data_IF_896561193330
#
_entry.id   IF_896561193330
#
_cell.length_a   1.000
_cell.length_b   1.000
_cell.length_c   1.000
_cell.angle_alpha   90.00
_cell.angle_beta   90.00
_cell.angle_gamma   90.00
#
_symmetry.space_group_name_H-M   'P 1'
#
loop_
_entity.id
_entity.type
_entity.pdbx_description
1 polymer ?
#
# COMPACT_ATOMS: atom_id res chain seq x y z
N UNK A 1 -12.15 17.80 3.39
CA UNK A 1 -11.99 16.39 3.44
C UNK A 1 -13.24 16.07 4.47
N UNK A 2 -14.00 14.67 3.46
CA UNK A 2 -15.54 14.48 4.02
C UNK A 2 -14.54 13.79 5.19
N UNK A 3 -15.60 14.22 6.39
CA UNK A 3 -15.34 12.38 7.49
C UNK A 3 -15.62 11.52 6.98
N UNK A 4 -15.17 10.52 7.57
CA UNK A 4 -15.26 8.83 7.66
C UNK A 4 -16.93 8.82 7.77
N UNK A 5 -17.82 8.96 8.31
CA UNK A 5 -18.92 8.83 8.34
C UNK A 5 -19.91 9.52 7.42
N UNK A 6 -18.94 10.63 7.43
CA UNK A 6 -19.67 11.75 5.86
C UNK A 6 -19.60 10.98 4.23
N UNK A 7 -18.05 10.15 4.18
CA UNK A 7 -17.68 9.02 3.18
C UNK A 7 -18.77 7.70 3.05
N UNK A 8 -18.88 7.22 4.16
CA UNK A 8 -19.75 6.00 4.62
C UNK A 8 -21.17 6.48 3.53
N UNK A 9 -21.81 7.23 4.56
CA UNK A 9 -22.97 8.08 4.02
C UNK A 9 -23.12 7.95 2.30
N UNK A 10 -22.16 8.66 2.13
CA UNK A 10 -21.90 8.99 0.08
C UNK A 10 -21.78 7.85 -0.34
N UNK A 11 -21.25 6.89 0.19
CA UNK A 11 -21.31 5.40 -0.37
C UNK A 11 -22.67 4.64 -0.75
N UNK A 12 -22.84 4.64 0.48
CA UNK A 12 -24.44 3.93 0.84
C UNK A 12 -25.11 4.85 -0.22
N UNK A 13 -25.09 6.39 -0.22
CA UNK A 13 -26.36 7.00 -1.00
C UNK A 13 -26.30 6.61 -2.96
N UNK A 14 -24.39 6.03 -2.92
CA UNK A 14 -24.72 5.45 -4.37
C UNK A 14 -25.12 4.28 -4.84
N UNK A 15 -25.99 4.52 -6.25
CA UNK A 15 -26.69 3.17 -6.63
C UNK A 15 -25.81 2.83 -7.66
N UNK A 16 -25.16 1.34 -7.28
CA UNK A 16 -24.33 0.77 -8.10
C UNK A 16 -25.34 -0.12 -8.43
N UNK A 17 -24.90 -0.43 -10.39
CA UNK A 17 -25.87 -1.18 -11.23
C UNK A 17 -25.25 -2.85 -10.40
N UNK A 18 -26.13 -4.00 -10.52
CA UNK A 18 -25.36 -5.24 -9.99
C UNK A 18 -24.34 -5.29 -10.74
N UNK A 19 -23.71 -5.16 -12.00
CA UNK A 19 -22.52 -5.44 -12.62
C UNK A 19 -21.42 -4.58 -12.27
N UNK A 20 -21.95 -3.15 -11.26
CA UNK A 20 -20.62 -2.43 -10.97
C UNK A 20 -19.96 -2.74 -9.81
N UNK A 21 -20.71 -4.15 -9.22
CA UNK A 21 -20.00 -4.51 -7.70
C UNK A 21 -18.52 -4.23 -7.22
N UNK A 22 -17.48 -4.02 -8.37
CA UNK A 22 -16.34 -4.14 -8.01
C UNK A 22 -15.99 -2.41 -8.15
N UNK A 23 -17.08 -2.16 -8.60
CA UNK A 23 -16.51 -0.45 -8.24
C UNK A 23 -17.02 0.42 -6.88
N UNK A 24 -18.40 -0.33 -6.21
CA UNK A 24 -19.01 0.00 -4.86
C UNK A 24 -17.19 -0.82 -3.82
N UNK A 25 -16.86 -1.66 -4.20
CA UNK A 25 -15.76 -2.58 -3.37
C UNK A 25 -14.15 -1.68 -3.66
N UNK A 26 -13.83 -0.91 -4.71
CA UNK A 26 -12.85 0.26 -4.88
C UNK A 26 -13.25 0.95 -3.87
N UNK A 27 -14.57 2.04 -4.15
CA UNK A 27 -14.47 3.07 -3.25
C UNK A 27 -15.01 2.71 -1.93
N UNK A 28 -15.21 1.08 -1.57
CA UNK A 28 -15.15 0.53 -0.15
C UNK A 28 -13.51 0.88 0.52
N UNK A 29 -12.29 0.35 -0.48
CA UNK A 29 -11.15 0.09 -0.03
C UNK A 29 -10.80 1.59 0.04
N UNK A 30 -11.10 2.99 -0.82
CA UNK A 30 -10.27 4.07 -0.44
C UNK A 30 -11.14 4.90 0.58
N UNK A 31 -12.20 4.82 1.41
CA UNK A 31 -12.78 5.19 2.69
C UNK A 31 -12.00 4.45 3.80
N UNK A 32 -11.32 5.51 4.77
CA UNK A 32 -10.56 5.14 5.44
C UNK A 32 -11.18 4.41 6.93
N UNK A 33 -10.85 3.52 7.45
CA UNK A 33 -9.54 3.02 7.63
C UNK A 33 -9.32 1.86 8.58
N UNK A 34 -10.30 1.77 9.72
CA UNK A 34 -10.17 0.86 11.17
C UNK A 34 -11.61 -0.03 11.59
N UNK A 35 -13.06 1.00 10.83
CA UNK A 35 -13.95 -0.30 11.53
C UNK A 35 -14.46 -1.22 10.45
N UNK A 36 -13.66 -1.20 9.34
CA UNK A 36 -14.45 -2.40 8.64
C UNK A 36 -14.14 -3.17 7.82
N UNK A 37 -13.06 -4.12 8.76
CA UNK A 37 -12.01 -4.96 7.78
C UNK A 37 -12.73 -5.96 7.12
N UNK A 38 -13.75 -6.33 8.14
CA UNK A 38 -14.40 -7.63 7.57
C UNK A 38 -15.25 -7.58 6.42
N UNK A 39 -15.77 -6.49 6.06
CA UNK A 39 -16.74 -5.87 4.95
C UNK A 39 -16.13 -5.68 4.11
N UNK A 40 -14.95 -5.36 3.53
CA UNK A 40 -14.12 -5.28 2.56
C UNK A 40 -13.88 -6.66 2.11
N UNK A 41 -12.86 -7.28 3.15
CA UNK A 41 -12.80 -8.94 2.38
C UNK A 41 -14.43 -9.73 2.17
N UNK A 42 -14.89 -9.26 2.63
CA UNK A 42 -16.65 -10.09 2.23
C UNK A 42 -16.54 -9.69 1.03
N UNK A 43 -17.03 -8.54 0.47
CA UNK A 43 -17.30 -7.97 -0.47
C UNK A 43 -16.66 -8.59 -1.80
N UNK A 44 -14.84 -8.22 -1.80
CA UNK A 44 -14.00 -9.08 -2.60
C UNK A 44 -14.46 -11.03 -2.83
N UNK A 45 -14.66 -11.10 -1.89
CA UNK A 45 -14.65 -12.57 -1.98
C UNK A 45 -16.04 -12.94 -2.25
N UNK A 46 -17.44 -12.57 -2.14
CA UNK A 46 -18.92 -12.70 -2.84
C UNK A 46 -18.09 -12.12 -4.66
N UNK A 47 -17.75 -10.98 -4.67
CA UNK A 47 -17.68 -10.62 -6.10
C UNK A 47 -16.72 -11.36 -6.71
N UNK A 48 -15.77 -12.01 -6.00
CA UNK A 48 -15.01 -12.76 -6.49
C UNK A 48 -15.67 -14.55 -7.28
N UNK A 49 -16.73 -15.02 -6.26
CA UNK A 49 -17.59 -15.74 -6.18
C UNK A 49 -18.74 -15.44 -7.61
N UNK A 50 -19.10 -14.72 -7.45
CA UNK A 50 -20.20 -13.27 -8.83
C UNK A 50 -19.59 -14.19 -9.94
N UNK A 51 -18.30 -13.85 -9.99
CA UNK A 51 -17.47 -13.68 -11.45
C UNK A 51 -17.84 -15.32 -11.70
N UNK A 52 -17.90 -16.43 -10.89
CA UNK A 52 -17.81 -18.20 -11.58
C UNK A 52 -19.21 -18.20 -12.09
N UNK A 53 -20.45 -17.21 -11.80
CA UNK A 53 -21.67 -17.68 -12.16
C UNK A 53 -22.49 -17.18 -13.25
N UNK A 54 -21.39 -16.11 -13.62
CA UNK A 54 -22.44 -14.89 -14.95
C UNK A 54 -21.95 -15.64 -16.22
N UNK A 55 -23.09 -15.50 -17.01
CA UNK A 55 -23.04 -15.67 -18.53
C UNK A 55 -21.95 -15.28 -19.15
N UNK A 56 -22.08 -15.61 -20.62
CA UNK A 56 -20.72 -15.77 -21.48
C UNK A 56 -20.32 -14.08 -21.81
N UNK A 57 -21.70 -13.34 -21.87
CA UNK A 57 -21.44 -12.08 -23.06
C UNK A 57 -20.90 -10.99 -22.34
N UNK A 58 -21.75 -10.92 -20.20
CA UNK A 58 -21.48 -9.72 -19.60
C UNK A 58 -19.99 -10.18 -18.71
N UNK A 59 -19.78 -11.73 -18.92
CA UNK A 59 -18.12 -12.33 -18.39
C UNK A 59 -16.76 -11.62 -18.57
N UNK A 60 -17.16 -10.51 -20.50
CA UNK A 60 -15.72 -10.15 -20.55
C UNK A 60 -15.50 -8.74 -20.15
N UNK A 61 -16.76 -8.16 -19.39
CA UNK A 61 -16.30 -6.98 -18.90
C UNK A 61 -16.19 -6.66 -17.11
N UNK A 62 -16.59 -7.75 -16.95
CA UNK A 62 -16.47 -8.52 -15.24
C UNK A 62 -15.26 -8.71 -15.22
N UNK A 63 -14.80 -9.76 -16.11
CA UNK A 63 -13.37 -10.34 -16.19
C UNK A 63 -12.07 -9.29 -16.04
N UNK A 64 -12.76 -8.16 -17.01
CA UNK A 64 -11.27 -7.16 -17.56
C UNK A 64 -11.59 -6.00 -15.88
N UNK A 65 -12.25 -5.92 -15.05
CA UNK A 65 -12.66 -5.41 -14.32
C UNK A 65 -11.66 -6.02 -12.93
N UNK A 66 -11.61 -7.19 -12.78
CA UNK A 66 -10.90 -7.96 -11.75
C UNK A 66 -9.49 -8.14 -12.34
N UNK A 67 -9.42 -8.38 -13.44
CA UNK A 67 -7.52 -7.85 -13.72
C UNK A 67 -7.43 -6.92 -13.47
N UNK A 68 -7.93 -5.36 -13.45
CA UNK A 68 -7.37 -4.34 -13.29
C UNK A 68 -6.34 -4.00 -12.13
N UNK A 69 -5.12 -3.81 -12.63
CA UNK A 69 -4.28 -3.58 -11.72
C UNK A 69 -4.21 -3.10 -10.50
N UNK A 70 -5.16 -1.42 -10.44
CA UNK A 70 -5.23 -0.88 -9.67
C UNK A 70 -6.09 -1.12 -8.41
N UNK A 71 -7.48 -1.94 -9.20
CA UNK A 71 -7.78 -2.89 -7.91
C UNK A 71 -7.21 -3.55 -7.22
N UNK A 72 -6.03 -4.03 -7.85
CA UNK A 72 -5.77 -5.42 -6.90
C UNK A 72 -4.29 -4.42 -6.39
N UNK A 73 -4.62 -3.64 -6.47
CA UNK A 73 -3.21 -2.68 -5.92
C UNK A 73 -3.81 -2.07 -4.18
N UNK A 74 -5.04 -2.21 -4.22
CA UNK A 74 -6.13 -1.39 -3.81
C UNK A 74 -6.05 -2.66 -2.56
N UNK A 75 -6.59 -3.63 -3.16
CA UNK A 75 -6.97 -5.12 -2.15
C UNK A 75 -5.40 -5.25 -1.59
N UNK A 76 -4.17 -5.05 -2.53
CA UNK A 76 -3.07 -5.09 -1.52
C UNK A 76 -2.95 -4.54 -0.66
N UNK A 77 -3.24 -3.05 -1.04
CA UNK A 77 -3.25 -1.96 0.49
C UNK A 77 -4.13 -2.50 1.87
N UNK A 78 -5.29 -2.82 1.56
CA UNK A 78 -5.95 -3.34 2.48
C UNK A 78 -5.36 -4.62 3.14
N UNK A 79 -4.81 -5.30 2.46
CA UNK A 79 -4.10 -6.72 3.16
C UNK A 79 -3.08 -6.49 3.83
N UNK A 80 -2.21 -5.12 3.85
CA UNK A 80 -1.03 -4.90 4.12
C UNK A 80 -1.68 -4.29 5.71
N UNK A 81 -3.10 -3.53 5.56
CA UNK A 81 -3.60 -2.32 6.61
C UNK A 81 -3.97 -3.77 8.08
N UNK A 82 -4.59 -4.90 7.24
CA UNK A 82 -5.00 -6.02 8.57
C UNK A 82 -4.40 -6.88 9.17
N UNK A 83 -2.40 -6.43 8.83
CA UNK A 83 -1.75 -7.11 9.09
C UNK A 83 -1.67 -8.58 8.43
N UNK A 84 -2.15 -8.67 7.69
CA UNK A 84 -2.02 -9.82 6.39
C UNK A 84 -0.75 -10.23 5.87
N UNK A 85 -0.39 -9.91 6.41
CA UNK A 85 1.18 -9.55 5.01
C UNK A 85 2.01 -10.65 4.35
N UNK A 86 1.76 -11.58 4.70
CA UNK A 86 1.77 -12.88 3.90
C UNK A 86 1.43 -12.72 2.25
N UNK A 87 -0.74 -12.49 2.61
CA UNK A 87 -1.23 -12.28 1.37
C UNK A 87 -0.91 -11.45 0.88
N UNK A 88 -0.65 -10.27 1.15
CA UNK A 88 -0.25 -8.90 0.64
C UNK A 88 1.20 -8.78 -0.42
N UNK A 89 1.99 -9.79 -0.03
CA UNK A 89 3.09 -10.01 -0.16
C UNK A 89 2.94 -10.92 -1.77
N UNK A 90 2.46 -11.86 -1.35
CA UNK A 90 1.63 -13.14 -2.79
C UNK A 90 0.53 -12.22 -3.92
N UNK A 91 0.45 -11.01 -3.38
CA UNK A 91 -0.37 -10.56 -4.34
C UNK A 91 0.19 -10.07 -5.49
N UNK A 92 0.94 -8.70 -4.50
CA UNK A 92 1.63 -7.97 -5.03
C UNK A 92 3.16 -8.44 -6.01
N UNK A 93 3.48 -9.34 -5.89
CA UNK A 93 4.53 -10.38 -6.55
C UNK A 93 4.23 -10.27 -7.71
N UNK A 94 2.69 -11.21 -7.84
CA UNK A 94 1.92 -11.73 -9.05
C UNK A 94 1.36 -9.79 -10.24
N UNK A 95 1.60 -9.29 -8.76
CA UNK A 95 0.81 -7.79 -9.53
C UNK A 95 1.99 -7.01 -10.49
N UNK A 96 2.91 -7.08 -10.04
CA UNK A 96 4.47 -6.46 -10.13
C UNK A 96 5.41 -7.08 -11.37
N UNK A 97 5.02 -8.51 -11.51
CA UNK A 97 5.21 -9.26 -12.63
C UNK A 97 4.10 -8.60 -13.67
N UNK A 98 3.53 -8.42 -13.79
CA UNK A 98 2.25 -7.74 -14.69
C UNK A 98 2.81 -6.55 -14.61
N UNK A 99 2.72 -5.63 -13.93
CA UNK A 99 2.98 -4.25 -14.24
C UNK A 99 4.14 -3.99 -13.49
N UNK A 100 5.54 -3.66 -13.95
CA UNK A 100 6.71 -3.64 -13.07
C UNK A 100 6.67 -2.24 -12.73
N UNK A 101 5.68 -1.11 -13.14
CA UNK A 101 6.30 0.38 -12.97
C UNK A 101 4.85 0.94 -12.47
N UNK A 102 4.31 -0.16 -11.68
CA UNK A 102 3.08 0.22 -10.71
C UNK A 102 3.50 0.58 -9.80
N UNK A 103 3.37 2.08 -9.31
CA UNK A 103 3.97 3.03 -8.20
C UNK A 103 3.30 2.91 -6.63
N UNK A 104 1.82 2.23 -6.75
CA UNK A 104 1.25 2.18 -5.62
C UNK A 104 1.66 0.95 -4.85
N UNK A 105 1.34 -0.49 -5.83
CA UNK A 105 1.81 -1.80 -5.88
C UNK A 105 3.25 -1.54 -5.17
N UNK A 106 4.63 -1.22 -5.71
CA UNK A 106 5.67 -1.11 -4.97
C UNK A 106 5.83 -0.51 -4.16
N UNK A 107 5.05 0.53 -3.60
CA UNK A 107 5.15 1.26 -1.99
C UNK A 107 4.85 -0.26 -0.98
N UNK A 108 3.49 -0.45 -1.62
CA UNK A 108 2.91 -1.69 -0.65
C UNK A 108 3.74 -2.90 -0.25
N UNK A 109 4.20 -3.63 -1.52
CA UNK A 109 5.69 -4.58 -1.85
C UNK A 109 6.17 -4.71 -0.58
N UNK A 110 7.25 -3.46 -1.49
CA UNK A 110 8.50 -3.17 0.16
C UNK A 110 7.94 -2.94 1.18
N UNK A 111 6.72 -2.60 1.61
CA UNK A 111 6.76 -2.11 3.28
C UNK A 111 6.10 -3.65 3.46
N UNK A 112 5.31 -4.55 2.93
CA UNK A 112 5.03 -5.88 3.46
C UNK A 112 6.63 -6.94 3.09
N UNK A 113 7.47 -6.68 2.52
CA UNK A 113 8.86 -7.43 2.50
C UNK A 113 9.35 -7.00 3.40
N UNK A 114 9.30 -5.43 4.24
CA UNK A 114 9.79 -4.83 5.65
C UNK A 114 9.46 -5.65 6.63
N UNK A 115 8.25 -5.69 6.97
CA UNK A 115 7.40 -6.59 7.95
C UNK A 115 7.72 -8.14 7.85
N UNK A 116 7.38 -8.87 6.41
CA UNK A 116 8.11 -10.06 6.79
C UNK A 116 9.65 -10.47 6.56
N UNK A 117 10.50 -9.12 6.57
CA UNK A 117 12.25 -9.68 6.48
C UNK A 117 12.52 -9.92 5.59
N UNK A 118 11.70 -10.17 4.48
CA UNK A 118 13.04 -10.21 3.14
C UNK A 118 13.61 -9.65 2.46
N UNK A 119 14.58 -9.80 3.28
CA UNK A 119 15.64 -8.59 2.83
C UNK A 119 16.83 -8.71 1.55
N UNK A 120 16.89 -10.21 1.60
CA UNK A 120 17.06 -10.85 -0.03
C UNK A 120 16.64 -9.57 -1.22
N UNK A 121 15.44 -9.97 -1.60
CA UNK A 121 14.47 -9.33 -2.00
C UNK A 121 14.25 -7.51 -2.24
N UNK A 122 14.00 -6.89 -1.03
CA UNK A 122 13.98 -5.61 -0.75
C UNK A 122 15.67 -5.00 -1.35
N UNK A 123 17.05 -6.44 -0.81
CA UNK A 123 18.28 -5.53 -1.55
C UNK A 123 17.97 -5.52 -3.12
N UNK A 124 17.95 -6.94 -3.71
CA UNK A 124 17.40 -6.59 -5.18
C UNK A 124 16.30 -5.35 -5.39
N UNK A 125 15.55 -5.33 -5.60
CA UNK A 125 14.27 -4.57 -5.53
C UNK A 125 14.90 -3.24 -5.08
N UNK A 126 15.71 -2.72 -4.45
CA UNK A 126 16.28 -1.63 -4.07
C UNK A 126 17.40 -1.22 -5.02
N UNK A 127 18.10 -1.65 -5.02
CA UNK A 127 19.51 -1.66 -6.27
C UNK A 127 19.18 -1.70 -7.97
N UNK A 128 17.64 -2.18 -8.06
CA UNK A 128 16.91 -2.09 -9.47
C UNK A 128 16.81 -0.80 -9.22
N UNK A 129 15.34 -0.43 -9.03
CA UNK A 129 15.25 0.58 -8.31
C UNK A 129 16.03 2.28 -8.39
N UNK A 130 16.85 2.15 -7.82
CA UNK A 130 18.13 3.18 -8.11
C UNK A 130 19.32 3.42 -9.05
N UNK A 131 19.11 2.04 -9.55
CA UNK A 131 19.67 2.27 -11.20
C UNK A 131 18.43 2.77 -11.80
N UNK A 132 17.55 2.28 -12.21
CA UNK A 132 16.38 2.58 -13.27
C UNK A 132 16.17 3.91 -12.81
N UNK A 133 15.59 4.68 -11.37
CA UNK A 133 15.13 5.94 -11.16
C UNK A 133 15.84 6.35 -10.08
N UNK A 134 17.13 7.36 -10.20
CA UNK A 134 17.67 7.70 -9.32
C UNK A 134 17.50 8.71 -8.67
N UNK A 135 16.40 9.64 -9.09
CA UNK A 135 15.86 11.01 -8.76
C UNK A 135 14.52 10.48 -8.08
N UNK A 136 14.37 9.62 -8.44
CA UNK A 136 12.86 9.00 -7.26
C UNK A 136 12.82 8.99 -5.89
N UNK A 137 12.31 9.39 -5.07
CA UNK A 137 11.55 9.63 -3.49
C UNK A 137 11.58 7.94 -3.48
N UNK A 138 10.59 7.13 -3.72
CA UNK A 138 10.15 5.87 -3.85
C UNK A 138 11.51 4.41 -3.73
N UNK A 139 12.83 5.02 -4.77
CA UNK A 139 13.92 4.28 -5.00
C UNK A 139 15.13 3.93 -3.61
N UNK A 140 15.25 5.67 -3.37
CA UNK A 140 15.81 5.62 -2.05
C UNK A 140 14.78 5.18 -0.66
N UNK A 141 13.51 5.17 -0.74
CA UNK A 141 12.91 4.31 -0.03
C UNK A 141 13.09 3.11 0.37
N UNK A 142 13.28 2.34 -1.11
CA UNK A 142 13.35 0.79 -1.33
C UNK A 142 14.85 0.65 -0.08
N UNK A 143 15.60 1.79 -0.26
CA UNK A 143 17.20 1.41 -0.13
C UNK A 143 16.89 1.38 1.51
N UNK A 144 16.22 2.28 2.26
CA UNK A 144 16.09 2.63 4.03
C UNK A 144 15.14 1.26 3.87
N UNK A 145 14.02 0.84 3.67
CA UNK A 145 13.52 -0.15 4.20
C UNK A 145 14.75 -1.62 4.19
N UNK A 146 15.71 -2.02 3.21
CA UNK A 146 16.45 -2.91 3.04
C UNK A 146 17.44 -2.57 4.38
N UNK A 147 17.97 -1.43 5.00
CA UNK A 147 18.91 -1.13 5.96
C UNK A 147 17.83 -1.23 7.25
N UNK A 148 16.72 -0.93 7.36
CA UNK A 148 16.10 -1.45 8.48
C UNK A 148 15.82 -2.62 8.94
N UNK A 149 15.75 -3.49 7.70
CA UNK A 149 14.95 -4.93 7.41
C UNK A 149 16.25 -5.45 8.05
N UNK A 150 17.62 -4.96 8.02
CA UNK A 150 18.55 -5.99 8.54
C UNK A 150 19.15 -5.20 9.57
N UNK A 151 18.47 -4.08 10.43
CA UNK A 151 18.75 -3.74 11.58
C UNK A 151 19.46 -2.85 11.38
N UNK A 152 20.40 -2.15 10.40
CA UNK A 152 21.16 -1.69 10.58
C UNK A 152 20.46 0.42 10.28
N UNK A 153 20.13 0.66 11.65
CA UNK A 153 19.02 1.91 11.72
C UNK A 153 19.16 3.00 11.33
N UNK A 154 20.84 2.86 11.61
CA UNK A 154 21.66 4.04 11.49
C UNK A 154 21.67 4.57 9.87
N UNK A 155 22.17 3.80 9.19
CA UNK A 155 21.90 3.90 7.70
C UNK A 155 20.75 4.13 7.30
N UNK A 156 19.56 3.11 7.52
CA UNK A 156 18.50 3.46 7.34
C UNK A 156 17.90 4.87 7.18
N UNK A 157 17.96 5.29 9.06
CA UNK A 157 17.50 6.65 8.87
C UNK A 157 18.15 7.66 7.97
N UNK A 158 19.76 7.66 7.71
CA UNK A 158 20.40 8.40 6.60
C UNK A 158 19.47 8.52 5.24
N UNK A 159 19.01 7.15 4.49
CA UNK A 159 18.35 6.85 3.77
C UNK A 159 16.88 7.54 3.30
N UNK A 160 16.29 7.50 4.61
CA UNK A 160 14.66 8.00 5.04
C UNK A 160 15.07 9.61 4.56
N UNK A 161 15.92 10.16 5.16
CA UNK A 161 16.30 11.79 5.10
C UNK A 161 16.48 12.12 3.98
N UNK A 162 17.17 11.00 3.16
CA UNK A 162 17.53 11.17 1.46
C UNK A 162 16.39 11.57 0.93
N UNK A 163 15.32 10.38 1.39
CA UNK A 163 13.85 10.28 0.94
C UNK A 163 13.29 11.46 0.74
N UNK A 164 13.13 12.12 2.06
CA UNK A 164 12.34 13.30 2.56
C UNK A 164 12.73 14.68 2.21
N UNK A 165 14.54 14.08 1.57
CA UNK A 165 14.93 15.33 1.03
C UNK A 165 14.78 15.82 -0.56
N UNK A 166 14.13 14.38 -1.22
CA UNK A 166 14.12 14.26 -2.26
C UNK A 166 12.41 14.85 -2.66
N UNK A 167 11.28 14.30 -2.27
CA UNK A 167 10.36 14.37 -1.93
C UNK A 167 9.52 14.34 0.06
N UNK A 168 9.38 15.79 0.06
CA UNK A 168 9.05 16.46 1.32
C UNK A 168 7.62 15.68 1.56
N UNK A 169 6.89 15.60 0.21
CA UNK A 169 5.24 14.84 0.60
C UNK A 169 5.27 13.33 0.62
N UNK A 170 6.03 12.67 1.02
CA UNK A 170 6.46 11.71 1.20
C UNK A 170 6.18 10.62 2.25
N UNK A 171 4.72 10.52 2.68
CA UNK A 171 4.40 10.46 4.13
C UNK A 171 4.89 8.67 4.99
N UNK A 172 5.43 7.70 3.61
CA UNK A 172 6.27 6.45 4.08
C UNK A 172 7.46 6.66 4.61
N UNK A 173 7.98 7.83 4.03
CA UNK A 173 9.55 7.68 4.59
C UNK A 173 9.61 8.41 5.51
N UNK A 174 8.79 9.53 6.13
CA UNK A 174 8.33 9.73 7.37
C UNK A 174 8.24 8.55 8.34
N UNK A 175 7.26 8.17 8.24
CA UNK A 175 6.81 7.05 9.03
C UNK A 175 8.20 5.63 8.91
N UNK A 176 8.79 5.63 8.20
CA UNK A 176 10.24 4.74 8.27
C UNK A 176 11.29 5.91 9.28
N UNK A 177 11.35 7.11 8.75
CA UNK A 177 12.29 7.46 9.94
C UNK A 177 12.31 7.70 11.22
N UNK A 178 10.79 7.62 11.68
CA UNK A 178 10.37 7.45 12.89
C UNK A 178 10.50 6.18 13.33
N UNK A 179 10.36 4.81 12.74
CA UNK A 179 10.40 3.92 13.01
C UNK A 179 11.82 3.13 13.50
N UNK A 180 12.79 3.85 12.30
CA UNK A 180 14.13 3.55 12.99
C UNK A 180 14.67 4.38 13.73
N UNK A 181 13.70 5.28 14.69
CA UNK A 181 14.21 6.12 15.63
C UNK A 181 14.19 5.51 16.74
N UNK A 182 12.46 4.85 17.01
CA UNK A 182 11.81 4.15 17.79
C UNK A 182 12.54 3.02 17.97
N UNK A 183 12.97 1.97 17.56
CA UNK A 183 14.55 0.62 16.85
C UNK A 183 15.67 1.12 18.26
N UNK A 184 15.82 2.48 18.06
CA UNK A 184 16.67 2.91 18.83
C UNK A 184 16.36 4.00 20.66
N UNK A 185 15.12 3.35 20.71
CA UNK A 185 14.71 4.08 22.01
C UNK A 185 14.65 5.79 21.76
N UNK A 186 15.38 6.21 20.70
CA UNK A 186 15.10 8.11 20.29
C UNK A 186 13.99 8.34 20.46
N UNK A 187 12.63 8.14 21.33
CA UNK A 187 11.25 8.52 20.91
C UNK A 187 11.19 9.61 21.19
N UNK A 188 11.89 10.86 20.73
CA UNK A 188 11.71 12.50 20.84
C UNK A 188 11.40 12.74 19.61
N UNK A 189 12.49 12.15 18.90
CA UNK A 189 12.86 12.12 17.55
C UNK A 189 12.05 11.56 16.52
N UNK A 190 11.40 10.10 17.34
CA UNK A 190 10.65 9.38 16.47
C UNK A 190 9.50 10.06 16.46
N UNK A 191 8.45 10.90 17.50
CA UNK A 191 7.59 11.46 17.98
C UNK A 191 7.72 12.90 16.87
N UNK A 192 8.53 13.44 16.57
CA UNK A 192 8.78 14.54 15.78
C UNK A 192 8.59 14.43 14.49
N UNK A 193 9.01 12.57 14.13
CA UNK A 193 8.72 12.19 12.27
C UNK A 193 7.20 11.75 12.70
N UNK A 194 6.75 11.62 13.06
CA UNK A 194 5.38 10.80 13.37
C UNK A 194 4.52 11.88 13.08
N UNK A 195 4.63 13.29 13.79
CA UNK A 195 3.77 14.35 13.70
C UNK A 195 4.30 15.05 12.51
N UNK A 196 5.37 14.98 11.94
CA UNK A 196 5.49 15.68 10.19
C UNK A 196 4.72 14.52 9.32
N UNK A 197 4.44 13.18 9.42
CA UNK A 197 3.69 12.00 8.39
C UNK A 197 2.37 12.38 9.18
N UNK A 198 2.18 12.60 10.46
CA UNK A 198 0.84 12.88 10.09
C UNK A 198 -0.17 14.01 9.99
N UNK A 199 0.88 15.23 9.96
CA UNK A 199 0.41 16.47 8.90
C UNK A 199 0.61 15.91 7.51
N UNK A 200 0.86 15.63 6.83
CA UNK A 200 1.06 15.38 5.55
C UNK A 200 0.02 14.29 5.15
N UNK A 201 -0.58 13.45 6.02
CA UNK A 201 -1.15 12.42 5.72
C UNK A 201 -2.50 13.00 7.02
N UNK A 202 -3.82 13.75 6.36
CA UNK A 202 -4.96 13.73 7.66
C UNK A 202 -5.76 12.64 7.08
N UNK A 203 -5.96 12.29 7.99
CA UNK A 203 -7.42 11.22 8.06
C UNK A 203 -8.29 11.89 6.90
#
# INVERSE_FOLDING_TARGET
>A
MLTCEEEASLLSSLQFAPEDGWISSFYSCLIKKYDKENVVEAKFRELEQESCNVKPSEQSFICALKDNTDLLACKAEYYHQCGEYQKCFELTSVLLEKDPFHMKCTLVHLAAAMELGHSNELYLMACNLVKDYPQKALSWFAVGCYYYCIKKYDQSRRYFSKTTNLDGTFPPAWIGYGNAYAAQEEGDQAMSAYRTAARLFPG
#
